data_IF_129782459178
#
_entry.id   IF_129782459178
#
_cell.length_a   1.000
_cell.length_b   1.000
_cell.length_c   1.000
_cell.angle_alpha   90.00
_cell.angle_beta   90.00
_cell.angle_gamma   90.00
#
_symmetry.space_group_name_H-M   'P 1'
#
loop_
_entity.id
_entity.type
_entity.pdbx_description
1 polymer ?
#
# COMPACT_ATOMS: atom_id res chain seq x y z
N UNK A 1 -3.10 30.39 4.73
CA UNK A 1 -2.21 29.05 4.72
C UNK A 1 -2.56 27.52 4.65
N UNK A 2 -1.99 26.27 4.55
CA UNK A 2 -2.69 25.04 4.76
C UNK A 2 -1.49 24.25 5.88
N UNK A 3 -2.22 23.35 6.72
CA UNK A 3 -1.55 22.51 6.83
C UNK A 3 -1.95 20.84 6.61
N UNK A 4 -0.65 20.11 6.41
CA UNK A 4 -1.17 18.33 5.86
C UNK A 4 -0.66 17.91 6.72
N UNK A 5 -0.91 16.56 6.82
CA UNK A 5 -0.68 15.61 8.16
C UNK A 5 -0.75 14.33 6.87
N UNK A 6 0.04 13.61 6.60
CA UNK A 6 0.48 12.43 6.71
C UNK A 6 -0.42 11.32 7.38
N UNK A 7 -0.94 9.97 6.99
CA UNK A 7 -1.37 9.14 7.97
C UNK A 7 -1.94 9.05 9.00
N UNK A 8 -3.08 10.24 8.90
CA UNK A 8 -3.97 10.29 9.59
C UNK A 8 -4.35 9.25 10.50
N UNK A 9 -4.84 7.99 9.42
CA UNK A 9 -5.60 6.96 9.47
C UNK A 9 -4.64 5.99 10.09
N UNK A 10 -2.87 6.05 10.59
CA UNK A 10 -2.55 5.60 11.44
C UNK A 10 -2.25 5.66 12.89
N UNK A 11 -3.04 7.38 13.36
CA UNK A 11 -2.80 7.66 14.06
C UNK A 11 -4.65 7.66 15.04
N UNK A 12 -5.12 7.73 14.19
CA UNK A 12 -6.68 7.87 15.02
C UNK A 12 -7.70 6.36 14.44
N UNK A 13 -8.31 5.87 15.04
CA UNK A 13 -9.01 4.76 14.87
C UNK A 13 -10.13 4.85 14.02
N UNK A 14 -10.88 6.24 14.08
CA UNK A 14 -11.64 6.50 13.53
C UNK A 14 -11.55 7.09 12.04
N UNK A 15 -10.69 7.74 11.37
CA UNK A 15 -9.97 7.53 10.70
C UNK A 15 -9.29 6.72 10.02
N UNK A 16 -9.16 5.82 10.36
CA UNK A 16 -8.77 4.28 9.59
C UNK A 16 -9.67 3.49 9.46
N UNK A 17 -11.24 3.23 10.26
CA UNK A 17 -12.68 3.08 10.06
C UNK A 17 -13.17 3.31 8.83
N UNK A 18 -12.79 4.86 8.02
CA UNK A 18 -12.99 5.32 6.51
C UNK A 18 -12.57 4.56 5.79
N UNK A 19 -11.56 3.68 5.64
CA UNK A 19 -10.61 2.94 4.82
C UNK A 19 -11.94 1.85 4.38
N UNK A 20 -13.09 1.32 4.86
CA UNK A 20 -14.12 0.26 4.44
C UNK A 20 -14.86 0.92 4.00
N UNK A 21 -15.00 2.06 3.41
CA UNK A 21 -15.79 2.63 2.06
C UNK A 21 -15.22 2.05 1.17
N UNK A 22 -13.79 2.07 0.85
CA UNK A 22 -13.02 1.96 -0.38
C UNK A 22 -12.54 0.71 -0.89
N UNK A 23 -13.25 -0.77 -0.11
CA UNK A 23 -12.86 -1.79 0.18
C UNK A 23 -13.14 -2.65 -1.57
N UNK A 24 -13.86 -1.84 -2.29
CA UNK A 24 -14.07 -1.87 -3.92
C UNK A 24 -12.80 -1.60 -4.44
N UNK A 25 -11.67 -1.49 -4.26
CA UNK A 25 -10.31 -1.35 -4.27
C UNK A 25 -9.44 -2.44 -3.59
N UNK A 26 -8.30 -2.80 -4.30
CA UNK A 26 -7.32 -3.66 -4.00
C UNK A 26 -6.70 -3.38 -3.17
N UNK A 27 -6.62 -4.03 -1.43
CA UNK A 27 -5.84 -2.89 -0.49
C UNK A 27 -4.66 -2.77 0.02
N UNK A 28 -3.81 -3.45 -0.84
CA UNK A 28 -2.50 -3.46 -1.42
C UNK A 28 -2.31 -2.13 -1.63
N UNK A 29 -3.06 -1.34 -2.69
CA UNK A 29 -2.78 -0.08 -3.66
C UNK A 29 -2.98 1.30 -2.83
N UNK A 30 -3.77 0.21 -1.55
CA UNK A 30 -4.23 1.72 -0.21
C UNK A 30 -2.72 2.27 0.14
N UNK A 31 -3.34 3.70 0.05
CA UNK A 31 -1.44 4.39 0.87
C UNK A 31 -1.80 4.95 2.26
N UNK A 32 -2.65 5.93 2.80
CA UNK A 32 -2.80 6.57 3.77
C UNK A 32 -4.26 7.44 3.49
N UNK A 33 -4.45 7.75 4.74
CA UNK A 33 -5.52 8.91 4.47
C UNK A 33 -4.77 10.24 4.99
N UNK A 34 -4.40 11.22 3.97
CA UNK A 34 -3.83 12.05 4.33
C UNK A 34 -5.09 13.38 5.01
N UNK A 35 -4.65 14.60 5.80
CA UNK A 35 -5.94 15.19 6.31
C UNK A 35 -5.51 16.54 5.81
N UNK A 36 -5.81 17.37 5.06
CA UNK A 36 -5.40 19.19 5.42
C UNK A 36 -6.53 20.17 6.05
N UNK A 37 -5.64 20.87 6.88
CA UNK A 37 -6.71 21.75 7.15
C UNK A 37 -6.20 23.10 6.25
N UNK A 38 -7.13 23.74 5.75
CA UNK A 38 -6.86 25.01 5.07
C UNK A 38 -7.69 26.52 5.70
N UNK A 39 -7.06 27.57 5.46
CA UNK A 39 -7.76 28.94 5.89
C UNK A 39 -8.17 29.35 5.08
N UNK A 40 -9.15 30.80 4.79
CA UNK A 40 -9.58 31.03 3.35
C UNK A 40 -8.20 31.31 2.67
N UNK A 41 -8.85 31.23 1.43
CA UNK A 41 -8.09 31.10 0.18
C UNK A 41 -6.63 30.15 0.50
N UNK A 42 -6.29 29.55 1.25
CA UNK A 42 -5.17 28.33 1.49
C UNK A 42 -5.16 27.02 0.43
N UNK A 43 -3.91 27.20 0.23
CA UNK A 43 -3.87 26.11 -0.99
C UNK A 43 -2.35 25.44 -1.01
N UNK A 44 -1.64 24.50 -1.69
CA UNK A 44 -0.94 23.89 -1.93
C UNK A 44 -0.53 24.18 -3.39
N UNK A 45 -1.15 24.92 -3.94
CA UNK A 45 -0.86 25.47 -4.91
C UNK A 45 -1.03 24.52 -6.53
N UNK A 46 -1.18 24.50 -7.91
CA UNK A 46 -1.59 23.85 -8.84
C UNK A 46 -0.22 22.67 -9.05
N UNK A 47 -0.90 21.34 -8.73
CA UNK A 47 0.22 20.01 -9.03
C UNK A 47 -0.51 19.12 -9.68
N UNK A 48 0.19 17.91 -10.43
CA UNK A 48 -0.31 16.59 -10.30
C UNK A 48 0.34 15.49 -9.89
N UNK A 49 -0.46 14.53 -9.56
CA UNK A 49 0.55 13.36 -9.00
C UNK A 49 0.30 12.31 -9.76
N UNK A 50 0.81 11.19 -9.27
CA UNK A 50 1.20 9.68 -9.99
C UNK A 50 0.09 8.42 -9.67
N UNK A 51 -0.92 9.36 -8.73
CA UNK A 51 -1.31 8.01 -7.94
C UNK A 51 -2.97 8.90 -8.25
N UNK A 52 -4.05 7.42 -7.94
CA UNK A 52 -5.31 7.34 -7.96
C UNK A 52 -5.50 8.20 -6.32
N UNK A 53 -6.38 9.21 -6.22
CA UNK A 53 -6.56 10.16 -5.05
C UNK A 53 -7.83 10.03 -5.13
N UNK A 54 -9.14 10.02 -3.76
CA UNK A 54 -10.24 10.79 -3.59
C UNK A 54 -10.15 11.78 -2.30
N UNK A 55 -10.69 13.15 -3.31
CA UNK A 55 -10.80 14.06 -2.12
C UNK A 55 -12.18 14.22 -1.48
N UNK A 56 -12.31 14.03 -0.28
CA UNK A 56 -13.61 14.28 0.50
C UNK A 56 -13.72 15.89 1.33
N UNK A 57 -14.39 15.99 0.98
CA UNK A 57 -15.00 17.20 1.34
C UNK A 57 -14.99 17.36 2.80
N UNK A 58 -14.48 17.40 4.09
CA UNK A 58 -14.96 17.33 5.34
C UNK A 58 -15.66 18.40 6.34
N UNK A 59 -15.09 19.39 6.14
CA UNK A 59 -15.39 20.65 6.72
C UNK A 59 -15.17 21.90 5.72
N UNK A 60 -16.13 22.66 5.47
CA UNK A 60 -16.27 23.81 4.88
C UNK A 60 -15.92 23.60 3.35
N UNK A 61 -16.21 24.58 2.50
CA UNK A 61 -16.20 24.50 0.74
C UNK A 61 -14.31 24.65 0.28
N UNK A 62 -14.71 23.97 -1.00
CA UNK A 62 -13.15 24.18 -1.42
C UNK A 62 -13.42 24.12 -3.12
N UNK A 63 -12.49 24.90 -4.05
CA UNK A 63 -13.06 25.35 -5.30
C UNK A 63 -11.93 24.36 -6.02
N UNK A 64 -12.03 23.43 -6.33
CA UNK A 64 -11.13 22.54 -7.37
C UNK A 64 -11.16 22.87 -8.92
N UNK A 65 -9.92 23.59 -9.46
CA UNK A 65 -9.84 23.57 -10.75
C UNK A 65 -8.94 22.12 -11.12
N UNK A 66 -9.48 21.90 -12.53
CA UNK A 66 -8.65 20.67 -13.06
C UNK A 66 -7.88 20.80 -14.22
N UNK A 67 -7.13 20.21 -14.86
CA UNK A 67 -6.22 20.15 -16.13
C UNK A 67 -5.60 18.74 -16.55
N UNK A 68 -6.26 18.77 -17.44
CA UNK A 68 -5.19 17.14 -18.11
C UNK A 68 -3.87 17.60 -19.22
N UNK A 69 -4.08 19.37 -19.37
CA UNK A 69 -2.76 20.10 -20.02
C UNK A 69 -1.87 20.03 -19.44
N UNK A 70 -0.32 19.87 -20.19
CA UNK A 70 0.79 20.33 -19.14
C UNK A 70 1.19 19.26 -18.17
N UNK A 71 0.66 18.50 -18.15
CA UNK A 71 1.08 17.47 -16.52
C UNK A 71 2.53 16.15 -16.59
N UNK A 72 3.06 16.86 -17.04
CA UNK A 72 4.77 16.41 -16.91
C UNK A 72 5.51 16.60 -16.23
N UNK A 73 6.68 16.23 -15.79
CA UNK A 73 7.46 16.37 -14.74
C UNK A 73 8.53 17.82 -14.86
N UNK A 74 8.56 18.32 -16.54
CA UNK A 74 9.13 19.17 -16.65
C UNK A 74 8.44 20.85 -16.12
N UNK A 75 7.26 20.66 -16.41
CA UNK A 75 6.36 21.92 -16.34
C UNK A 75 6.24 21.89 -14.53
N UNK A 76 7.48 22.47 -14.06
CA UNK A 76 7.25 22.69 -12.36
C UNK A 76 7.93 24.05 -12.67
N UNK A 77 7.68 25.03 -11.25
CA UNK A 77 8.41 26.24 -10.92
C UNK A 77 9.94 25.45 -10.07
N UNK A 78 11.02 26.04 -10.79
CA UNK A 78 12.36 25.81 -10.28
C UNK A 78 12.62 26.40 -8.69
N UNK A 79 13.40 25.78 -7.85
CA UNK A 79 14.01 26.37 -6.67
C UNK A 79 12.85 26.07 -5.47
N UNK A 80 11.76 25.95 -5.78
CA UNK A 80 10.93 25.21 -4.82
C UNK A 80 11.18 24.18 -3.96
N UNK A 81 10.83 23.47 -2.66
CA UNK A 81 10.55 22.61 -2.23
C UNK A 81 9.08 21.78 -2.52
N UNK A 82 8.15 22.81 -2.81
CA UNK A 82 6.69 21.97 -3.20
C UNK A 82 7.13 21.94 -4.78
N UNK A 83 6.20 21.24 -5.37
CA UNK A 83 6.15 20.52 -6.55
C UNK A 83 4.81 21.92 -7.21
N UNK A 84 5.09 22.60 -7.56
CA UNK A 84 4.35 23.96 -8.23
C UNK A 84 3.99 23.62 -9.77
N UNK A 85 3.07 23.53 -10.48
CA UNK A 85 3.23 23.35 -11.94
C UNK A 85 3.45 25.00 -12.24
N UNK A 86 4.29 25.31 -13.04
CA UNK A 86 4.79 26.58 -13.48
C UNK A 86 3.59 26.81 -14.73
N UNK A 87 3.00 26.04 -15.50
CA UNK A 87 1.71 26.90 -16.38
C UNK A 87 0.15 25.31 -16.04
N UNK A 88 -0.69 26.39 -15.52
CA UNK A 88 -1.95 25.50 -15.54
C UNK A 88 -2.89 26.34 -16.09
N UNK A 89 -3.53 25.78 -17.00
CA UNK A 89 -4.70 25.85 -17.78
C UNK A 89 -5.81 25.49 -16.91
N UNK A 90 -6.70 25.86 -16.52
CA UNK A 90 -8.27 25.43 -15.72
C UNK A 90 -9.16 24.70 -17.32
N UNK A 91 -9.35 23.47 -17.32
CA UNK A 91 -10.38 23.40 -18.23
C UNK A 91 -11.70 22.96 -17.55
N UNK A 92 -11.80 22.29 -16.21
CA UNK A 92 -12.92 22.44 -15.04
C UNK A 92 -12.76 22.68 -13.94
N UNK A 93 -13.56 23.29 -13.48
CA UNK A 93 -14.10 23.88 -11.87
C UNK A 93 -15.21 23.44 -11.13
N UNK A 94 -15.34 22.79 -10.21
CA UNK A 94 -15.90 22.41 -8.90
C UNK A 94 -15.98 23.00 -7.76
N UNK A 95 -17.07 23.46 -7.25
CA UNK A 95 -16.94 23.72 -5.33
C UNK A 95 -17.46 23.04 -5.11
N UNK A 96 -16.69 22.39 -4.06
CA UNK A 96 -17.03 20.85 -3.03
C UNK A 96 -17.55 21.37 -1.79
N UNK A 97 -18.71 21.03 -1.62
CA UNK A 97 -19.43 21.11 -0.30
C UNK A 97 -19.22 19.83 1.03
N UNK A 98 -19.43 20.23 1.75
CA UNK A 98 -19.19 18.81 3.21
C UNK A 98 -19.96 17.89 2.64
N UNK A 99 -19.21 16.76 2.45
CA UNK A 99 -20.32 15.40 1.68
C UNK A 99 -19.83 14.94 0.70
N UNK A 100 -19.18 16.21 -0.06
CA UNK A 100 -18.96 15.97 -1.66
C UNK A 100 -17.11 15.31 -1.33
N UNK A 101 -17.31 14.28 -2.68
CA UNK A 101 -16.24 13.17 -3.20
C UNK A 101 -15.78 13.71 -4.24
N UNK A 102 -14.30 14.19 -4.69
CA UNK A 102 -13.59 14.19 -5.85
C UNK A 102 -12.71 12.87 -6.09
N UNK A 103 -12.91 12.27 -6.96
CA UNK A 103 -12.18 11.46 -7.86
C UNK A 103 -10.78 11.89 -8.50
N UNK A 104 -9.51 11.72 -8.88
CA UNK A 104 -8.61 11.72 -9.95
C UNK A 104 -7.66 11.08 -9.83
N UNK A 105 -8.07 10.43 -11.65
CA UNK A 105 -6.73 9.41 -11.53
C UNK A 105 -5.63 10.21 -12.01
N UNK A 106 -4.38 9.21 -11.95
CA UNK A 106 -3.19 9.84 -11.99
C UNK A 106 -2.45 10.66 -13.29
N UNK A 107 -2.01 11.43 -12.89
CA UNK A 107 -1.45 13.03 -13.74
C UNK A 107 -2.96 13.41 -14.49
N UNK A 108 -3.34 13.69 -13.70
CA UNK A 108 -4.87 15.40 -13.32
C UNK A 108 -3.91 16.31 -12.79
N UNK A 109 -4.05 17.52 -13.43
CA UNK A 109 -3.61 18.25 -12.94
C UNK A 109 -4.51 19.41 -11.95
N UNK A 110 -4.59 19.74 -10.56
CA UNK A 110 -5.73 19.77 -9.72
C UNK A 110 -4.84 21.00 -9.05
N UNK A 111 -5.96 22.10 -8.68
CA UNK A 111 -5.61 23.23 -7.74
C UNK A 111 -6.76 23.87 -7.01
N UNK A 112 -6.89 23.22 -5.85
CA UNK A 112 -7.54 22.71 -4.43
C UNK A 112 -7.65 24.54 -3.86
N UNK A 113 -8.15 25.59 -3.97
CA UNK A 113 -8.42 26.65 -3.25
C UNK A 113 -9.65 26.61 -1.86
N UNK A 114 -9.13 26.97 -0.69
CA UNK A 114 -10.23 26.85 0.40
C UNK A 114 -11.19 28.53 -0.16
N UNK A 115 -12.07 27.95 0.26
CA UNK A 115 -13.57 29.00 0.49
C UNK A 115 -14.40 29.76 1.62
N UNK A 116 -13.62 28.62 2.43
CA UNK A 116 -14.03 29.09 4.21
C UNK A 116 -13.35 29.66 4.74
N UNK A 117 -13.47 30.26 5.90
CA UNK A 117 -12.45 30.46 7.24
C UNK A 117 -11.57 29.02 7.63
N UNK A 118 -12.41 27.68 8.05
CA UNK A 118 -11.86 26.26 8.24
C UNK A 118 -12.73 25.53 6.96
N UNK A 119 -11.55 24.68 6.57
CA UNK A 119 -11.93 24.05 5.55
C UNK A 119 -11.30 22.89 5.65
N UNK A 120 -11.69 21.90 5.90
CA UNK A 120 -10.76 20.30 5.84
C UNK A 120 -11.30 19.57 4.54
N UNK A 121 -10.04 18.60 4.36
CA UNK A 121 -9.87 18.25 2.87
C UNK A 121 -9.44 16.66 3.33
N UNK A 122 -9.80 15.45 3.35
CA UNK A 122 -9.78 14.06 3.45
C UNK A 122 -9.03 13.45 2.25
N UNK A 123 -7.73 13.11 2.01
CA UNK A 123 -7.30 12.74 0.81
C UNK A 123 -7.16 11.25 0.51
N UNK A 124 -7.80 10.05 0.37
CA UNK A 124 -7.30 8.70 0.51
C UNK A 124 -6.59 8.31 -0.83
N UNK A 125 -5.20 8.09 -0.27
CA UNK A 125 -4.08 8.15 -1.04
C UNK A 125 -4.55 6.82 -1.70
N UNK A 126 -3.77 6.66 -2.98
CA UNK A 126 -3.23 5.22 -3.51
C UNK A 126 -1.61 5.17 -3.95
N UNK A 127 -1.46 4.16 -4.05
CA UNK A 127 0.32 4.06 -4.41
C UNK A 127 0.15 4.07 -5.62
N UNK A 128 1.36 4.34 -6.03
CA UNK A 128 2.23 4.06 -7.38
C UNK A 128 3.74 3.73 -7.07
N UNK A 129 4.11 2.92 -8.27
CA UNK A 129 5.41 2.77 -8.10
C UNK A 129 6.53 3.50 -9.42
N UNK A 130 7.74 3.71 -9.09
CA UNK A 130 8.81 4.16 -9.83
C UNK A 130 9.03 3.04 -10.56
N UNK A 131 9.15 2.68 -12.07
CA UNK A 131 10.06 1.71 -11.95
C UNK A 131 11.34 1.77 -11.70
N UNK A 132 11.93 2.74 -11.36
CA UNK A 132 13.26 2.26 -10.76
C UNK A 132 13.78 1.94 -9.47
N UNK A 133 12.32 2.23 -8.56
CA UNK A 133 12.00 1.39 -7.36
C UNK A 133 11.78 0.38 -7.25
N UNK A 134 11.03 -0.44 -8.29
CA UNK A 134 10.40 -1.52 -8.43
C UNK A 134 11.93 -2.28 -8.47
N UNK A 135 12.91 -1.81 -9.59
CA UNK A 135 14.11 -2.54 -9.49
C UNK A 135 15.39 -2.59 -8.47
N UNK A 136 15.43 -1.23 -7.89
CA UNK A 136 15.96 -1.53 -7.00
C UNK A 136 15.78 -2.54 -5.94
N UNK A 137 14.22 -2.50 -5.39
CA UNK A 137 13.79 -3.28 -4.51
C UNK A 137 14.09 -4.90 -4.66
N UNK A 138 13.75 -4.87 -6.01
CA UNK A 138 13.99 -5.98 -6.80
C UNK A 138 15.22 -6.76 -6.42
N UNK A 139 16.53 -5.53 -6.90
CA UNK A 139 17.91 -5.90 -6.96
C UNK A 139 18.40 -6.36 -5.07
N UNK A 140 17.78 -5.42 -4.19
CA UNK A 140 18.07 -5.76 -2.73
C UNK A 140 17.33 -7.18 -2.26
N UNK A 141 16.49 -7.62 -2.82
CA UNK A 141 15.51 -8.86 -2.88
C UNK A 141 16.23 -9.79 -3.31
N UNK A 142 17.07 -9.67 -4.27
CA UNK A 142 18.13 -11.27 -5.04
C UNK A 142 19.13 -10.97 -4.05
N UNK A 143 19.66 -9.84 -3.53
CA UNK A 143 20.85 -10.27 -2.76
C UNK A 143 20.31 -10.89 -1.52
N UNK A 144 19.56 -9.99 -0.68
CA UNK A 144 19.60 -11.04 0.69
C UNK A 144 19.25 -12.54 0.31
N UNK A 145 18.51 -13.00 -0.68
CA UNK A 145 18.00 -14.32 -0.47
C UNK A 145 19.30 -14.99 -1.32
N UNK A 146 20.10 -14.47 -1.79
CA UNK A 146 21.09 -15.16 -2.51
C UNK A 146 20.60 -16.10 -3.79
N UNK A 147 19.46 -15.29 -4.52
CA UNK A 147 18.48 -16.12 -5.66
C UNK A 147 19.35 -16.30 -6.43
N UNK A 148 20.28 -15.20 -7.25
CA UNK A 148 21.30 -15.04 -8.10
C UNK A 148 21.97 -15.73 -7.92
N UNK A 149 22.34 -17.15 -8.30
CA UNK A 149 23.81 -17.47 -8.04
C UNK A 149 24.55 -18.07 -9.40
N UNK A 150 23.93 -18.11 -10.55
CA UNK A 150 24.53 -18.37 -11.44
C UNK A 150 25.26 -17.49 -12.29
N UNK A 151 26.86 -17.83 -12.86
CA UNK A 151 27.56 -16.88 -12.86
C UNK A 151 27.72 -16.56 -14.50
N UNK A 152 28.40 -15.72 -15.05
CA UNK A 152 28.91 -15.53 -16.30
C UNK A 152 29.78 -16.04 -16.69
N UNK A 153 29.71 -16.75 -17.64
CA UNK A 153 30.33 -17.61 -18.68
C UNK A 153 30.84 -17.16 -19.68
N UNK A 154 32.17 -16.45 -19.98
CA UNK A 154 33.08 -16.30 -21.22
C UNK A 154 32.40 -16.57 -22.20
N UNK A 155 32.17 -16.17 -23.66
CA UNK A 155 31.86 -16.52 -24.59
C UNK A 155 33.25 -16.83 -25.29
N UNK A 156 33.03 -17.57 -26.74
CA UNK A 156 34.53 -17.94 -27.46
C UNK A 156 35.14 -17.20 -27.27
N UNK A 157 36.64 -16.75 -27.27
CA UNK A 157 37.22 -15.67 -27.68
C UNK A 157 38.23 -16.20 -28.90
N UNK A 158 37.99 -16.99 -29.41
CA UNK A 158 39.15 -17.61 -30.51
C UNK A 158 39.54 -16.84 -32.22
N UNK A 159 38.47 -16.00 -31.65
CA UNK A 159 38.07 -15.20 -32.89
C UNK A 159 38.66 -13.75 -32.70
N UNK A 160 39.10 -13.52 -31.53
CA UNK A 160 39.09 -11.51 -31.03
C UNK A 160 40.49 -11.22 -31.62
N UNK A 161 40.45 -10.51 -32.54
CA UNK A 161 42.17 -9.89 -32.64
C UNK A 161 42.18 -8.46 -32.13
N UNK A 162 40.96 -7.39 -31.23
CA UNK A 162 41.23 -6.76 -30.76
C UNK A 162 40.66 -7.11 -28.96
N UNK A 163 41.22 -6.44 -28.00
CA UNK A 163 41.17 -6.89 -26.85
C UNK A 163 40.40 -5.98 -26.01
N UNK A 164 40.27 -4.79 -26.27
CA UNK A 164 39.07 -4.06 -26.19
C UNK A 164 37.68 -3.94 -26.25
N UNK A 165 37.39 -4.97 -27.32
CA UNK A 165 36.02 -4.99 -28.31
C UNK A 165 35.15 -6.12 -26.80
N UNK A 166 34.06 -5.54 -26.37
CA UNK A 166 32.96 -6.08 -25.68
C UNK A 166 32.33 -6.61 -26.85
N UNK A 167 32.52 -8.14 -27.26
CA UNK A 167 31.36 -8.68 -28.39
C UNK A 167 29.90 -8.33 -27.70
N UNK A 168 29.25 -9.25 -28.80
CA UNK A 168 27.54 -8.85 -29.04
C UNK A 168 27.54 -10.46 -28.10
N UNK A 169 28.10 -11.36 -28.14
CA UNK A 169 28.33 -12.59 -27.46
C UNK A 169 28.32 -12.35 -25.73
N UNK A 170 29.22 -11.42 -25.13
CA UNK A 170 29.59 -11.16 -23.68
C UNK A 170 27.96 -10.64 -23.40
N UNK A 171 27.58 -9.52 -24.09
CA UNK A 171 26.81 -8.51 -23.25
C UNK A 171 25.17 -9.14 -23.38
N UNK A 172 24.91 -10.00 -24.44
CA UNK A 172 24.08 -11.00 -24.77
C UNK A 172 23.92 -11.96 -23.49
N UNK A 173 24.96 -12.49 -23.19
CA UNK A 173 24.79 -13.38 -22.09
C UNK A 173 24.44 -12.72 -20.35
N UNK A 174 25.46 -11.45 -20.50
CA UNK A 174 24.76 -10.93 -19.33
C UNK A 174 23.09 -10.63 -19.57
N UNK A 175 22.40 -10.05 -20.50
CA UNK A 175 21.04 -9.72 -20.36
C UNK A 175 20.58 -11.14 -20.71
N UNK A 176 20.59 -12.02 -20.98
CA UNK A 176 19.92 -13.48 -20.57
C UNK A 176 20.09 -13.81 -18.92
N UNK A 177 20.95 -13.25 -18.50
CA UNK A 177 21.44 -13.93 -16.92
C UNK A 177 20.35 -13.37 -15.89
N UNK A 178 20.24 -11.86 -16.56
CA UNK A 178 19.13 -10.96 -16.17
C UNK A 178 17.76 -11.19 -16.41
N UNK A 179 17.30 -12.00 -17.43
CA UNK A 179 16.32 -11.86 -18.00
C UNK A 179 15.44 -13.24 -17.21
N UNK A 180 16.82 -14.03 -17.21
CA UNK A 180 16.53 -15.36 -16.54
C UNK A 180 15.76 -15.05 -15.08
N UNK A 181 15.83 -14.28 -14.40
CA UNK A 181 16.01 -13.56 -12.39
C UNK A 181 14.43 -12.41 -13.00
N UNK A 182 13.99 -12.20 -13.64
CA UNK A 182 12.87 -11.00 -14.26
C UNK A 182 11.67 -11.97 -14.60
N UNK A 183 11.94 -13.31 -15.26
CA UNK A 183 11.06 -13.98 -15.85
C UNK A 183 11.30 -15.61 -15.01
N UNK A 184 11.29 -15.44 -13.74
CA UNK A 184 11.39 -16.55 -12.84
C UNK A 184 9.90 -16.04 -11.97
N UNK A 185 8.75 -16.65 -12.19
CA UNK A 185 7.67 -16.58 -11.77
C UNK A 185 7.13 -16.43 -10.55
N UNK A 186 8.02 -17.80 -9.72
CA UNK A 186 7.95 -17.90 -8.05
C UNK A 186 8.73 -16.92 -7.31
N UNK A 187 9.79 -16.36 -8.19
CA UNK A 187 10.47 -15.56 -7.60
C UNK A 187 10.11 -13.98 -7.94
N UNK A 188 9.10 -13.66 -8.55
CA UNK A 188 8.78 -11.99 -8.68
C UNK A 188 7.89 -12.37 -8.33
N UNK A 189 6.66 -13.74 -8.01
CA UNK A 189 5.26 -13.28 -7.29
C UNK A 189 5.59 -13.25 -5.74
N UNK A 190 7.00 -13.59 -5.31
CA UNK A 190 7.19 -13.57 -3.73
C UNK A 190 7.82 -11.96 -3.26
N UNK A 191 8.75 -11.84 -4.47
CA UNK A 191 9.15 -10.41 -4.20
C UNK A 191 8.12 -9.02 -4.05
N UNK A 192 7.42 -9.65 -4.93
CA UNK A 192 6.24 -8.24 -5.41
C UNK A 192 5.41 -8.42 -3.96
N UNK A 193 4.84 -9.06 -4.07
CA UNK A 193 4.01 -9.27 -2.53
C UNK A 193 4.62 -8.98 -1.11
N UNK A 194 5.99 -9.04 -1.21
CA UNK A 194 6.79 -8.55 0.11
C UNK A 194 6.71 -7.19 -0.28
N UNK A 195 7.59 -6.46 -1.16
CA UNK A 195 7.62 -5.36 -1.69
C UNK A 195 6.36 -4.31 -1.57
N UNK A 196 4.92 -4.79 -2.35
CA UNK A 196 3.91 -3.70 -2.06
C UNK A 196 3.08 -3.82 -0.27
N UNK A 197 3.94 -5.07 0.02
CA UNK A 197 3.11 -5.21 1.73
C UNK A 197 4.01 -4.74 2.47
N UNK A 198 5.41 -3.78 2.21
CA UNK A 198 6.10 -3.49 2.96
C UNK A 198 5.77 -1.74 3.96
N UNK A 199 5.72 -2.01 4.72
CA UNK A 199 5.03 -0.88 5.33
C UNK A 199 5.85 0.98 5.38
N UNK A 200 5.31 1.88 5.35
CA UNK A 200 6.12 3.35 5.32
C UNK A 200 7.26 3.41 6.16
N UNK A 201 6.82 3.26 7.45
CA UNK A 201 7.03 3.41 8.54
C UNK A 201 6.65 2.57 9.65
N UNK A 202 7.95 1.85 10.60
CA UNK A 202 7.71 1.29 11.73
C UNK A 202 6.16 1.88 12.70
N UNK A 203 6.07 1.01 13.69
CA UNK A 203 5.20 0.87 14.80
C UNK A 203 5.75 2.01 16.08
N UNK A 204 5.07 2.59 16.23
CA UNK A 204 5.35 3.37 17.68
C UNK A 204 5.22 3.03 19.10
N UNK A 205 4.80 1.66 19.05
CA UNK A 205 4.45 1.06 20.29
C UNK A 205 4.35 -0.47 19.84
N UNK A 206 4.95 -0.95 20.47
CA UNK A 206 4.96 -2.65 20.38
C UNK A 206 4.26 -2.89 21.82
N UNK A 207 2.77 -3.54 21.88
CA UNK A 207 2.45 -4.23 22.90
C UNK A 207 2.63 -5.66 22.49
N UNK A 208 2.91 -6.28 23.68
CA UNK A 208 2.95 -8.11 23.17
C UNK A 208 1.40 -9.06 23.84
N UNK A 209 1.10 -9.69 22.70
CA UNK A 209 -0.10 -10.13 23.37
C UNK A 209 1.32 -12.05 23.44
N UNK A 210 0.91 -12.20 24.80
CA UNK A 210 1.46 -13.21 24.86
C UNK A 210 0.52 -14.63 24.34
N UNK A 211 1.52 -15.97 24.33
CA UNK A 211 0.49 -16.96 23.61
C UNK A 211 -0.76 -17.64 24.77
N UNK A 212 -0.18 -17.43 26.23
CA UNK A 212 -1.07 -17.49 27.30
C UNK A 212 -2.58 -16.87 27.53
N UNK A 213 -2.49 -15.93 26.19
CA UNK A 213 -3.53 -14.75 26.17
C UNK A 213 -4.89 -15.06 25.30
N UNK A 214 -4.21 -15.50 24.14
CA UNK A 214 -4.95 -16.20 23.12
C UNK A 214 -5.87 -16.96 22.94
N UNK A 215 -5.70 -17.73 24.37
CA UNK A 215 -7.20 -18.27 24.66
C UNK A 215 -7.94 -18.07 25.01
N UNK A 216 -7.81 -16.86 25.93
CA UNK A 216 -8.92 -15.98 26.70
C UNK A 216 -9.47 -15.13 25.14
N UNK A 217 -8.65 -14.27 24.72
CA UNK A 217 -9.25 -13.48 23.43
C UNK A 217 -10.20 -14.76 22.64
N UNK A 218 -9.63 -15.73 22.01
CA UNK A 218 -10.52 -16.48 21.30
C UNK A 218 -12.03 -16.89 22.29
N UNK A 219 -11.76 -17.15 23.17
CA UNK A 219 -12.98 -17.57 24.14
C UNK A 219 -14.28 -16.14 23.63
N UNK A 220 -13.45 -14.88 24.34
CA UNK A 220 -13.94 -13.49 24.31
C UNK A 220 -14.81 -13.61 22.41
N UNK A 221 -13.94 -14.02 21.70
CA UNK A 221 -14.71 -13.63 20.39
C UNK A 221 -15.76 -14.70 20.66
N UNK A 222 -15.49 -15.54 20.64
CA UNK A 222 -16.84 -16.99 20.44
C UNK A 222 -18.04 -16.53 21.43
N UNK A 223 -17.79 -15.55 22.57
CA UNK A 223 -19.16 -15.09 23.67
C UNK A 223 -19.75 -13.76 22.80
N UNK A 224 -19.14 -13.44 21.88
CA UNK A 224 -19.28 -11.64 21.64
C UNK A 224 -18.83 -11.11 22.07
N UNK A 225 -17.58 -10.59 22.92
CA UNK A 225 -17.61 -9.74 23.67
C UNK A 225 -15.84 -9.08 23.09
N UNK A 226 -15.77 -9.49 22.02
CA UNK A 226 -14.69 -8.69 21.54
C UNK A 226 -14.88 -8.81 20.05
N UNK A 227 -14.43 -8.05 19.10
CA UNK A 227 -13.88 -8.07 17.64
C UNK A 227 -12.34 -8.15 17.56
N UNK A 228 -12.43 -8.37 16.52
CA UNK A 228 -10.75 -7.80 15.90
C UNK A 228 -10.56 -6.66 14.65
N UNK A 229 -10.03 -5.66 14.67
CA UNK A 229 -9.61 -5.37 13.72
C UNK A 229 -8.06 -4.89 13.31
N UNK A 230 -7.88 -4.57 12.08
CA UNK A 230 -6.42 -4.70 11.47
C UNK A 230 -5.58 -3.22 12.42
N UNK A 231 -4.24 -3.61 12.72
CA UNK A 231 -3.74 -2.56 12.77
C UNK A 231 -3.49 -1.53 11.87
N UNK A 232 -2.81 -0.55 12.35
CA UNK A 232 -3.07 0.60 10.81
C UNK A 232 -2.04 0.59 9.78
N UNK A 233 -0.75 -0.12 10.87
CA UNK A 233 0.33 -0.30 10.07
C UNK A 233 0.73 -1.86 9.17
N UNK A 234 -1.11 -2.33 9.71
CA UNK A 234 -0.69 -3.70 8.80
C UNK A 234 -1.36 -3.79 7.61
N UNK A 235 -0.40 -4.13 6.75
CA UNK A 235 -0.74 -4.49 5.21
C UNK A 235 -0.62 -6.12 4.86
N UNK A 236 -1.38 -6.65 3.97
CA UNK A 236 -1.80 -7.97 4.36
C UNK A 236 -2.45 -8.31 2.43
N UNK A 237 -1.65 -8.91 1.67
CA UNK A 237 -1.96 -9.58 0.57
C UNK A 237 -1.77 -11.08 0.77
N UNK A 238 -2.33 -11.35 -0.41
CA UNK A 238 -1.88 -12.63 -1.05
C UNK A 238 -1.92 -13.10 -2.50
N UNK A 239 -1.22 -14.19 -2.54
CA UNK A 239 -1.37 -14.68 -4.10
C UNK A 239 -2.83 -14.98 -4.40
N UNK A 240 -3.12 -15.17 -5.71
CA UNK A 240 -4.33 -15.46 -6.23
C UNK A 240 -3.99 -17.14 -6.39
N UNK A 241 -3.69 -18.19 -5.72
CA UNK A 241 -3.37 -19.66 -5.98
C UNK A 241 -4.75 -20.67 -5.36
N UNK A 242 -5.79 -20.09 -5.79
CA UNK A 242 -6.98 -20.34 -5.28
C UNK A 242 -6.95 -22.10 -6.24
N UNK A 243 -7.46 -23.23 -5.29
CA UNK A 243 -6.90 -24.32 -5.23
C UNK A 243 -5.40 -25.01 -4.88
N UNK A 244 -4.51 -24.25 -4.82
CA UNK A 244 -2.95 -24.74 -4.96
C UNK A 244 -2.74 -24.66 -3.30
N UNK A 245 -2.03 -25.88 -2.37
CA UNK A 245 -1.27 -25.95 -1.20
C UNK A 245 0.20 -25.76 -1.19
N UNK A 246 1.02 -25.24 -0.70
CA UNK A 246 0.55 -24.18 0.34
C UNK A 246 -0.21 -23.06 -0.28
N UNK A 247 -0.90 -21.58 -0.08
CA UNK A 247 -1.43 -20.46 -0.23
C UNK A 247 -0.48 -19.65 0.47
N UNK A 248 0.08 -18.56 -0.41
CA UNK A 248 1.52 -17.27 0.19
C UNK A 248 0.39 -16.49 0.35
N UNK A 249 0.74 -15.97 1.33
CA UNK A 249 0.37 -14.55 1.87
C UNK A 249 1.52 -13.61 2.26
N UNK A 250 1.46 -12.79 2.12
CA UNK A 250 2.49 -11.25 2.83
C UNK A 250 2.02 -10.42 3.74
N UNK A 251 2.60 -10.10 4.89
CA UNK A 251 2.25 -9.51 5.88
C UNK A 251 3.16 -8.60 6.03
N UNK A 252 3.03 -7.10 6.02
CA UNK A 252 4.52 -5.88 6.30
C UNK A 252 6.06 -6.67 6.19
N UNK A 253 5.78 -6.76 4.42
CA UNK A 253 7.18 -7.26 3.89
C UNK A 253 7.37 -8.78 3.70
N UNK A 254 6.82 -9.83 4.99
CA UNK A 254 7.39 -11.04 5.08
C UNK A 254 6.30 -12.20 4.57
N UNK A 255 7.11 -12.69 3.66
CA UNK A 255 6.04 -13.76 2.97
C UNK A 255 5.85 -14.99 4.10
N UNK A 256 4.87 -15.50 3.91
CA UNK A 256 4.62 -16.88 4.91
C UNK A 256 3.28 -17.99 3.87
N UNK A 257 3.17 -18.62 4.02
CA UNK A 257 2.26 -19.96 3.74
C UNK A 257 1.50 -20.81 4.78
N UNK A 258 0.51 -21.13 4.09
CA UNK A 258 -0.98 -21.60 5.08
C UNK A 258 -1.30 -22.89 4.22
N UNK A 259 -2.58 -23.70 4.78
CA UNK A 259 -3.24 -24.33 4.73
C UNK A 259 -4.09 -23.50 3.95
N UNK A 260 -5.08 -24.45 2.85
CA UNK A 260 -6.02 -23.91 1.89
C UNK A 260 -7.16 -23.91 2.98
N UNK A 261 -7.47 -24.25 4.11
CA UNK A 261 -8.59 -24.01 4.94
C UNK A 261 -9.01 -22.95 5.47
N UNK A 262 -7.32 -22.01 5.17
CA UNK A 262 -7.11 -20.97 6.21
C UNK A 262 -7.38 -19.91 5.19
N UNK A 263 -7.84 -20.38 3.96
CA UNK A 263 -7.92 -19.38 2.63
C UNK A 263 -9.28 -18.03 2.89
N UNK A 264 -10.26 -18.60 3.18
CA UNK A 264 -11.56 -17.85 3.79
C UNK A 264 -11.41 -16.83 4.87
N UNK A 265 -10.60 -17.47 5.62
CA UNK A 265 -10.03 -16.63 6.64
C UNK A 265 -8.59 -15.07 6.47
N UNK A 266 -8.11 -15.61 5.44
CA UNK A 266 -6.89 -15.00 5.21
C UNK A 266 -7.89 -13.78 4.37
N UNK A 267 -8.81 -14.05 3.16
CA UNK A 267 -9.32 -13.03 3.01
C UNK A 267 -10.19 -12.28 3.64
N UNK A 268 -10.26 -12.69 4.96
CA UNK A 268 -11.19 -11.98 5.97
C UNK A 268 -10.28 -10.66 6.35
N UNK A 269 -8.99 -11.14 6.76
CA UNK A 269 -7.99 -10.51 7.38
C UNK A 269 -7.54 -9.45 6.34
N UNK A 270 -7.65 -9.78 5.05
CA UNK A 270 -7.22 -8.65 3.87
C UNK A 270 -8.34 -7.66 3.07
N UNK A 271 -9.21 -7.93 3.38
CA UNK A 271 -10.74 -7.44 2.89
C UNK A 271 -11.60 -6.95 3.39
N UNK A 272 -11.74 -7.25 4.88
CA UNK A 272 -12.53 -6.46 5.32
C UNK A 272 -12.39 -6.37 6.77
N UNK A 273 -13.16 -5.50 7.49
CA UNK A 273 -13.25 -4.69 9.02
C UNK A 273 -14.37 -4.25 9.08
N UNK A 274 -14.22 -4.18 10.84
CA UNK A 274 -13.82 -4.71 11.72
C UNK A 274 -14.37 -6.54 11.23
N UNK A 275 -13.15 -7.11 12.03
CA UNK A 275 -13.90 -9.08 12.35
C UNK A 275 -14.35 -9.21 13.01
N UNK A 276 -15.86 -9.16 12.86
CA UNK A 276 -16.92 -8.81 13.72
C UNK A 276 -16.51 -10.79 14.59
N UNK A 277 -17.06 -10.70 16.00
CA UNK A 277 -17.20 -11.90 16.17
C UNK A 277 -18.29 -13.23 15.15
N UNK A 278 -19.28 -12.60 14.95
CA UNK A 278 -19.91 -13.25 14.02
C UNK A 278 -19.40 -14.04 12.24
N UNK A 279 -18.51 -13.35 11.76
CA UNK A 279 -17.53 -13.49 10.92
C UNK A 279 -16.15 -14.71 11.14
N UNK A 280 -15.56 -14.37 12.56
CA UNK A 280 -14.74 -14.95 12.88
C UNK A 280 -15.59 -16.76 13.60
N UNK A 281 -16.34 -16.65 13.79
CA UNK A 281 -16.93 -18.00 14.92
C UNK A 281 -16.80 -19.06 13.71
N UNK A 282 -16.91 -19.13 12.18
CA UNK A 282 -16.77 -20.24 11.48
C UNK A 282 -14.88 -20.86 11.28
N UNK A 283 -14.09 -20.05 12.12
CA UNK A 283 -12.59 -20.13 12.01
C UNK A 283 -12.58 -20.69 13.13
N UNK A 284 -12.97 -20.42 14.48
CA UNK A 284 -13.24 -20.76 15.55
C UNK A 284 -12.81 -22.07 16.24
N UNK A 285 -13.72 -23.85 15.34
CA UNK A 285 -13.49 -24.49 15.50
C UNK A 285 -12.76 -25.24 14.72
N UNK A 286 -11.68 -24.84 14.08
CA UNK A 286 -10.09 -25.16 13.81
C UNK A 286 -9.44 -24.76 14.06
N UNK A 287 -8.25 -25.84 14.11
CA UNK A 287 -7.26 -25.74 15.09
C UNK A 287 -6.66 -24.92 13.98
N UNK A 288 -6.11 -25.16 13.31
CA UNK A 288 -4.82 -24.54 11.82
C UNK A 288 -5.37 -22.62 11.93
N UNK A 289 -7.13 -22.56 11.67
CA UNK A 289 -6.99 -21.08 11.44
C UNK A 289 -6.91 -20.76 12.78
N UNK A 290 -7.12 -21.08 14.54
CA UNK A 290 -6.75 -20.42 16.04
C UNK A 290 -5.52 -20.21 15.63
N UNK A 291 -4.91 -21.13 15.52
CA UNK A 291 -3.49 -21.11 15.60
C UNK A 291 -2.93 -19.43 14.66
N UNK A 292 -3.48 -19.41 13.30
CA UNK A 292 -3.23 -18.37 12.65
C UNK A 292 -3.88 -17.15 13.62
N UNK A 293 -5.23 -17.03 13.51
CA UNK A 293 -5.69 -15.83 13.99
C UNK A 293 -4.67 -15.63 15.54
N UNK A 294 -4.00 -16.51 16.21
CA UNK A 294 -3.31 -16.33 17.71
C UNK A 294 -1.46 -15.82 16.92
N UNK A 295 -1.21 -16.07 15.72
CA UNK A 295 -0.19 -15.51 15.07
C UNK A 295 0.03 -13.92 14.24
N UNK A 296 -1.45 -14.03 13.95
CA UNK A 296 -1.81 -12.43 13.62
C UNK A 296 -1.67 -11.35 14.99
N UNK A 297 -2.49 -12.25 15.93
CA UNK A 297 -2.33 -11.09 17.22
C UNK A 297 -0.88 -10.94 18.11
N UNK A 298 -0.18 -12.09 18.08
CA UNK A 298 1.14 -12.01 18.62
C UNK A 298 1.90 -11.22 17.87
N UNK A 299 1.56 -10.62 16.24
CA UNK A 299 2.64 -9.80 15.63
C UNK A 299 2.12 -8.51 15.59
N UNK A 300 1.09 -8.42 16.39
CA UNK A 300 0.53 -6.87 16.11
C UNK A 300 -0.75 -7.00 14.99
N UNK A 301 -0.21 -7.26 14.16
CA UNK A 301 -1.14 -7.59 12.98
C UNK A 301 -2.86 -7.29 12.93
N UNK A 302 -3.45 -7.69 14.00
CA UNK A 302 -4.81 -7.72 14.32
C UNK A 302 -4.45 -7.08 15.88
N UNK A 303 -5.57 -5.89 16.23
CA UNK A 303 -5.78 -5.14 17.77
C UNK A 303 -7.17 -6.15 18.32
N UNK A 304 -7.51 -6.15 19.42
CA UNK A 304 -8.15 -6.49 20.16
C UNK A 304 -9.31 -5.42 20.57
N UNK A 305 -10.60 -5.26 20.29
CA UNK A 305 -11.75 -4.37 20.66
C UNK A 305 -12.92 -4.80 21.30
N UNK A 306 -13.17 -4.41 22.73
CA UNK A 306 -14.28 -4.73 23.10
C UNK A 306 -15.72 -4.37 22.18
N UNK A 307 -17.04 -5.30 22.01
CA UNK A 307 -17.96 -5.35 21.50
C UNK A 307 -18.55 -4.26 22.30
N UNK A 308 -19.44 -3.00 21.48
CA UNK A 308 -20.03 -1.87 22.17
C UNK A 308 -21.27 -2.91 22.40
N UNK A 309 -22.11 -2.88 23.48
CA UNK A 309 -23.19 -3.50 24.07
C UNK A 309 -24.34 -3.13 23.67
#
# INVERSE_FOLDING_TARGET
>A
WTLLVQGVDRLIPEIAALRQHFDFLPQWRFDDIMISFATLHGSVGPHFDYYDVFLYQALGQREWRLTAKNCHPENYISDLELRIMREFETEETFILEEGDMLYLPPHIGHYGISLSDECMTYSFGYRSYQGQELWESFGDYLAEHGAFKKLYTDPDWSLLDDRGVITSAAWKQAQQLIQEMVSDEALIKKWFGTFATQPDTEPLEEYSIHEDEIKEILGNIQRGRVKLIRHAHCRIAYLDNTGIEPLTYFVNGISYTTSLDNLKLLQLFASYQPLTPKSLQPYLKNTASRSLIGEFLINNWLDVVETSS
#
